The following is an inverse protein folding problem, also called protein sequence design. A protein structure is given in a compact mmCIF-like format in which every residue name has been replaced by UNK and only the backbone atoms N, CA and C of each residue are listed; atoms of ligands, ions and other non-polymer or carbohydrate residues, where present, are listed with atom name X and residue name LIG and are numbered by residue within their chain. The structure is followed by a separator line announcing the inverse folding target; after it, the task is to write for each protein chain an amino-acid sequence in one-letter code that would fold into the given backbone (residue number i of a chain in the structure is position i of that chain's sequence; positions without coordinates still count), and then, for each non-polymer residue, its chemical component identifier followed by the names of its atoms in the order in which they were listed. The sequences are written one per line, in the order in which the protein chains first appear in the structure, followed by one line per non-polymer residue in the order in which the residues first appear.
data_IF_290616291401
#
_entry.id   IF_290616291401
#
_cell.length_a   1.000
_cell.length_b   1.000
_cell.length_c   1.000
_cell.angle_alpha   90.00
_cell.angle_beta   90.00
_cell.angle_gamma   90.00
#
_symmetry.space_group_name_H-M   'P 1'
#
loop_
_entity.id
_entity.type
_entity.pdbx_description
1 polymer ?
#
# COMPACT_ATOMS: atom_id res chain seq x y z
N UNK A 1 -30.77 6.45 101.73
CA UNK A 1 -30.60 7.05 100.32
C UNK A 1 -29.77 6.34 99.71
N UNK A 2 -30.10 5.50 98.34
CA UNK A 2 -29.39 4.97 97.98
C UNK A 2 -28.05 5.40 97.52
N UNK A 3 -26.88 4.56 96.35
CA UNK A 3 -26.38 3.63 95.96
C UNK A 3 -25.32 3.07 95.92
N UNK A 4 -24.85 2.34 95.23
CA UNK A 4 -23.55 1.56 94.43
C UNK A 4 -22.76 0.89 95.41
N UNK A 5 -22.01 -0.47 94.59
CA UNK A 5 -21.15 -0.96 94.17
C UNK A 5 -21.33 -2.32 93.62
N UNK A 6 -20.86 -2.29 92.63
CA UNK A 6 -20.19 -2.84 91.35
C UNK A 6 -20.17 -4.92 91.70
N UNK A 7 -20.39 -6.10 91.47
CA UNK A 7 -19.38 -6.97 91.56
C UNK A 7 -18.80 -7.54 90.07
N UNK A 8 -17.85 -7.05 89.76
CA UNK A 8 -16.71 -7.81 88.53
C UNK A 8 -15.76 -8.25 89.21
N UNK A 9 -15.68 -8.98 89.84
CA UNK A 9 -14.09 -9.86 89.47
C UNK A 9 -14.76 -11.62 90.45
N UNK A 10 -14.98 -12.62 89.47
CA UNK A 10 -14.98 -13.41 89.38
C UNK A 10 -12.95 -13.93 89.07
N UNK A 11 -12.72 -14.71 89.97
CA UNK A 11 -10.91 -15.59 89.85
C UNK A 11 -11.72 -16.24 88.58
N UNK A 12 -10.52 -15.93 87.74
CA UNK A 12 -10.54 -16.59 86.40
C UNK A 12 -10.16 -18.63 86.64
N UNK A 13 -11.00 -18.95 86.48
CA UNK A 13 -10.89 -20.21 87.07
C UNK A 13 -9.68 -21.35 85.86
N UNK A 14 -8.79 -21.87 86.01
CA UNK A 14 -8.10 -22.25 85.25
C UNK A 14 -8.24 -23.22 84.20
N UNK A 15 -9.44 -23.84 84.46
CA UNK A 15 -10.52 -25.15 83.88
C UNK A 15 -11.07 -24.66 82.23
N UNK A 16 -11.22 -22.88 82.41
CA UNK A 16 -12.00 -22.49 81.66
C UNK A 16 -11.25 -22.57 80.50
N UNK A 17 -9.64 -21.87 80.71
CA UNK A 17 -8.50 -21.28 79.93
C UNK A 17 -7.76 -22.77 78.85
N UNK A 18 -7.73 -23.62 79.87
CA UNK A 18 -7.53 -25.10 79.67
C UNK A 18 -8.75 -25.70 78.02
N UNK A 19 -9.71 -25.27 78.45
CA UNK A 19 -11.28 -26.10 77.90
C UNK A 19 -10.70 -25.25 75.98
N UNK A 20 -10.68 -24.08 76.16
CA UNK A 20 -10.59 -23.35 75.34
C UNK A 20 -9.32 -23.66 73.90
N UNK A 21 -8.19 -23.48 74.82
CA UNK A 21 -7.11 -24.05 74.33
C UNK A 21 -7.22 -25.62 73.70
N UNK A 22 -7.86 -26.31 74.17
CA UNK A 22 -8.11 -27.89 73.84
C UNK A 22 -9.44 -27.59 72.31
N UNK A 23 -9.94 -27.17 72.23
CA UNK A 23 -10.84 -26.57 71.60
C UNK A 23 -10.46 -26.31 70.00
N UNK A 24 -9.19 -25.32 70.46
CA UNK A 24 -8.32 -24.59 68.99
C UNK A 24 -7.72 -25.62 68.81
N UNK A 25 -7.01 -26.22 69.29
CA UNK A 25 -6.27 -27.56 68.50
C UNK A 25 -6.89 -28.73 68.16
N UNK A 26 -8.15 -28.72 68.25
CA UNK A 26 -8.91 -29.80 67.75
C UNK A 26 -9.61 -29.12 66.59
N UNK A 27 -9.86 -28.05 66.35
CA UNK A 27 -9.90 -27.28 65.12
C UNK A 27 -9.00 -26.89 64.07
N UNK A 28 -7.86 -26.76 64.77
CA UNK A 28 -6.82 -26.90 63.32
C UNK A 28 -6.41 -28.07 62.98
N UNK A 29 -6.75 -29.25 64.28
CA UNK A 29 -6.08 -30.53 63.50
C UNK A 29 -7.22 -31.26 62.77
N UNK A 30 -8.62 -30.73 62.78
CA UNK A 30 -9.44 -30.98 61.19
C UNK A 30 -9.34 -30.32 60.30
N UNK A 31 -9.31 -29.27 60.30
CA UNK A 31 -8.96 -28.10 58.80
C UNK A 31 -6.95 -28.16 58.30
N UNK A 32 -6.20 -28.72 59.03
CA UNK A 32 -5.22 -29.46 58.27
C UNK A 32 -5.06 -30.60 57.37
N UNK A 33 -6.44 -31.21 57.13
CA UNK A 33 -6.41 -32.13 56.65
C UNK A 33 -6.85 -32.26 55.27
N UNK A 34 -6.20 -31.11 54.67
CA UNK A 34 -6.22 -31.07 53.06
C UNK A 34 -5.15 -31.87 52.69
N UNK A 35 -5.65 -33.30 52.36
CA UNK A 35 -4.85 -34.65 52.17
C UNK A 35 -4.67 -33.78 50.35
N UNK A 36 -3.07 -33.32 50.31
CA UNK A 36 -2.73 -33.45 49.32
C UNK A 36 -3.18 -34.94 48.23
N UNK A 37 -4.12 -35.42 47.84
CA UNK A 37 -4.30 -36.39 47.45
C UNK A 37 -3.62 -36.35 45.79
N UNK A 38 -2.56 -35.71 45.82
CA UNK A 38 -1.41 -36.26 44.16
C UNK A 38 -1.06 -37.76 44.33
N UNK A 39 -2.44 -38.72 43.88
CA UNK A 39 -1.90 -39.99 43.37
C UNK A 39 -1.13 -40.07 42.92
N UNK A 40 0.41 -40.28 42.71
CA UNK A 40 1.19 -40.61 41.65
C UNK A 40 0.50 -41.31 40.54
N UNK A 41 0.60 -40.76 39.25
CA UNK A 41 -0.05 -41.55 38.38
C UNK A 41 0.77 -42.86 37.81
N UNK A 42 -0.24 -43.90 38.01
CA UNK A 42 0.62 -45.06 38.11
C UNK A 42 1.30 -45.12 37.11
N UNK A 43 2.55 -46.22 37.15
CA UNK A 43 3.90 -46.18 35.91
C UNK A 43 3.15 -46.50 34.36
N UNK A 44 1.56 -47.43 34.79
CA UNK A 44 0.72 -48.03 33.27
C UNK A 44 0.14 -47.15 32.80
N UNK A 45 -0.53 -46.12 33.33
CA UNK A 45 -1.20 -44.66 33.12
C UNK A 45 -0.41 -43.82 32.49
N UNK A 46 0.45 -43.54 33.05
CA UNK A 46 1.76 -42.94 32.62
C UNK A 46 2.82 -43.19 31.36
N UNK A 47 2.53 -44.76 31.15
CA UNK A 47 3.16 -45.09 29.63
C UNK A 47 2.14 -45.08 28.57
N UNK A 48 0.89 -45.23 28.94
CA UNK A 48 -0.47 -45.32 28.17
C UNK A 48 -0.76 -43.66 27.77
N UNK A 49 -1.05 -42.93 28.71
CA UNK A 49 -0.64 -41.24 28.35
C UNK A 49 0.45 -41.05 27.11
N UNK A 50 1.44 -41.10 27.54
CA UNK A 50 2.64 -41.16 27.16
C UNK A 50 2.68 -41.48 25.83
N UNK A 51 2.07 -42.92 25.34
CA UNK A 51 1.93 -43.31 24.25
C UNK A 51 0.91 -42.45 23.36
N UNK A 52 -0.26 -42.29 24.13
CA UNK A 52 -1.09 -41.64 23.17
C UNK A 52 -0.73 -40.37 22.67
N UNK A 53 -0.29 -39.74 23.46
CA UNK A 53 0.36 -38.10 23.01
C UNK A 53 1.76 -38.92 21.86
N UNK A 54 2.38 -39.92 21.74
CA UNK A 54 3.29 -39.71 20.40
C UNK A 54 2.03 -40.23 19.31
N UNK A 55 1.49 -40.81 19.71
CA UNK A 55 0.31 -41.54 18.56
C UNK A 55 -0.19 -40.38 17.64
N UNK A 56 -1.08 -38.82 18.78
CA UNK A 56 -0.88 -37.65 18.00
C UNK A 56 -0.22 -36.83 17.35
N UNK A 57 1.51 -36.69 17.79
CA UNK A 57 2.39 -36.27 17.42
C UNK A 57 2.64 -36.73 16.22
N UNK A 58 2.45 -37.86 15.64
CA UNK A 58 2.63 -39.08 14.89
C UNK A 58 1.73 -39.16 13.59
N UNK A 59 0.59 -38.92 14.39
CA UNK A 59 -0.33 -38.18 13.55
C UNK A 59 -0.45 -37.15 12.53
N UNK A 60 -0.15 -35.44 13.71
CA UNK A 60 0.31 -34.35 13.37
C UNK A 60 1.46 -34.52 11.99
N UNK A 61 2.69 -35.25 12.35
CA UNK A 61 3.51 -35.29 11.50
C UNK A 61 3.56 -35.86 9.95
N UNK A 62 2.57 -37.10 10.24
CA UNK A 62 2.41 -37.46 9.17
C UNK A 62 1.34 -36.71 8.37
N UNK A 63 0.18 -35.75 8.74
CA UNK A 63 -0.36 -34.99 7.94
C UNK A 63 0.24 -33.82 7.87
N UNK A 64 1.19 -33.42 8.23
CA UNK A 64 2.08 -32.10 7.99
C UNK A 64 3.24 -32.75 6.21
N UNK A 65 3.51 -34.03 6.82
CA UNK A 65 4.11 -34.59 5.39
C UNK A 65 3.43 -34.87 4.27
N UNK A 66 1.90 -35.03 4.70
CA UNK A 66 0.97 -35.48 3.35
C UNK A 66 0.94 -33.90 2.84
N UNK A 67 0.70 -32.94 3.44
CA UNK A 67 0.60 -31.83 2.81
C UNK A 67 1.77 -30.80 2.51
N UNK A 68 3.19 -31.20 2.80
CA UNK A 68 3.99 -30.84 2.14
C UNK A 68 4.54 -31.32 1.13
N UNK A 69 4.61 -32.45 0.69
CA UNK A 69 4.50 -33.79 -0.40
C UNK A 69 3.92 -33.85 -1.48
N UNK A 70 2.25 -33.51 -1.29
CA UNK A 70 1.49 -33.11 -2.23
C UNK A 70 0.97 -32.03 -2.86
N UNK A 71 1.32 -30.80 -2.07
CA UNK A 71 1.16 -29.37 -2.18
C UNK A 71 2.10 -28.54 -1.72
N UNK A 72 3.52 -29.41 -2.05
CA UNK A 72 4.67 -28.40 -1.83
C UNK A 72 4.86 -27.63 -2.62
N UNK A 73 5.00 -27.90 -4.21
CA UNK A 73 5.28 -27.89 -5.76
C UNK A 73 4.23 -26.71 -6.08
N UNK A 74 2.79 -26.85 -5.43
CA UNK A 74 1.93 -25.72 -5.88
C UNK A 74 2.22 -24.54 -4.97
N UNK A 75 2.16 -24.77 -3.73
CA UNK A 75 2.50 -23.28 -2.95
C UNK A 75 3.56 -23.17 -3.01
N UNK A 76 5.03 -23.45 -3.38
CA UNK A 76 6.33 -22.75 -3.95
C UNK A 76 6.09 -22.28 -5.24
N UNK A 77 5.14 -22.65 -6.05
CA UNK A 77 5.02 -21.91 -7.44
C UNK A 77 4.09 -21.05 -7.55
N UNK A 78 2.88 -21.05 -6.21
CA UNK A 78 2.30 -19.71 -6.27
C UNK A 78 2.62 -19.11 -5.14
N UNK A 79 3.72 -18.93 -4.22
CA UNK A 79 4.88 -18.05 -3.94
C UNK A 79 5.71 -17.51 -4.60
N UNK A 80 6.07 -18.25 -5.81
CA UNK A 80 6.69 -17.36 -6.84
C UNK A 80 6.31 -16.07 -8.03
N UNK A 81 4.89 -16.63 -7.78
CA UNK A 81 3.88 -16.21 -8.86
C UNK A 81 3.83 -15.18 -8.21
N UNK A 82 3.33 -14.84 -6.94
CA UNK A 82 3.23 -13.12 -6.23
C UNK A 82 4.39 -12.47 -5.80
N UNK A 83 5.73 -13.09 -6.64
CA UNK A 83 7.03 -11.94 -6.80
C UNK A 83 6.71 -11.17 -8.10
N UNK A 84 6.06 -11.80 -9.08
CA UNK A 84 6.36 -10.93 -10.14
C UNK A 84 4.50 -10.15 -10.09
N UNK A 85 5.16 -8.72 -10.19
CA UNK A 85 3.57 -8.02 -11.01
C UNK A 85 4.01 -7.01 -12.30
N UNK A 86 3.16 -7.20 -13.43
CA UNK A 86 3.02 -6.82 -14.31
C UNK A 86 2.29 -5.32 -14.47
N UNK A 87 3.33 -4.58 -14.72
CA UNK A 87 2.93 -2.92 -15.05
C UNK A 87 2.91 -2.57 -16.37
N UNK A 88 2.35 -1.88 -16.67
CA UNK A 88 1.72 -1.39 -18.50
C UNK A 88 2.69 -0.20 -18.71
N UNK A 89 3.49 -0.12 -19.55
CA UNK A 89 4.37 1.03 -19.99
C UNK A 89 3.88 1.77 -21.23
N UNK A 90 3.03 2.87 -20.67
CA UNK A 90 2.42 3.58 -22.22
C UNK A 90 3.08 4.02 -23.04
N UNK A 91 2.67 3.68 -24.46
CA UNK A 91 2.86 4.29 -25.44
C UNK A 91 3.05 5.75 -25.56
N UNK A 92 3.96 6.32 -26.23
CA UNK A 92 3.80 7.89 -27.02
C UNK A 92 2.66 7.86 -27.62
N UNK A 93 1.38 9.09 -27.64
CA UNK A 93 0.40 8.63 -28.95
C UNK A 93 0.67 9.54 -30.30
N UNK A 94 0.16 9.26 -31.46
CA UNK A 94 1.08 9.65 -32.27
C UNK A 94 0.52 10.97 -33.00
N UNK A 95 1.64 11.84 -33.64
CA UNK A 95 1.79 13.44 -33.75
C UNK A 95 1.06 13.61 -35.16
N UNK A 96 0.35 14.60 -34.57
CA UNK A 96 -0.84 15.01 -35.62
C UNK A 96 0.08 15.96 -36.49
N UNK A 97 -0.23 15.68 -37.67
CA UNK A 97 0.70 16.84 -38.84
C UNK A 97 -0.72 18.09 -39.65
N UNK A 98 -0.19 19.20 -40.36
CA UNK A 98 -0.52 19.77 -41.00
C UNK A 98 -0.64 18.78 -42.40
N UNK A 99 -0.80 19.24 -43.94
CA UNK A 99 -0.54 19.20 -44.78
C UNK A 99 0.78 19.36 -45.71
N UNK A 100 1.09 20.26 -44.64
CA UNK A 100 3.09 20.40 -45.20
C UNK A 100 3.73 19.97 -43.74
N UNK A 101 3.07 18.93 -42.93
CA UNK A 101 3.92 18.13 -42.07
C UNK A 101 4.56 19.36 -41.00
N UNK A 102 4.01 20.37 -40.47
CA UNK A 102 4.13 21.13 -39.32
C UNK A 102 3.21 20.20 -38.53
N UNK A 103 3.75 19.71 -37.06
CA UNK A 103 2.74 19.43 -35.84
C UNK A 103 2.25 20.58 -35.52
N UNK A 104 0.92 19.86 -35.62
CA UNK A 104 -0.04 20.49 -34.94
C UNK A 104 -0.29 20.07 -33.54
N UNK A 105 0.03 18.62 -33.15
CA UNK A 105 -0.11 18.37 -31.89
C UNK A 105 1.20 17.62 -31.35
N UNK A 106 1.93 17.53 -30.72
CA UNK A 106 2.91 16.70 -30.67
C UNK A 106 3.11 15.94 -29.31
N UNK A 107 3.64 15.49 -28.69
CA UNK A 107 4.48 15.45 -27.55
C UNK A 107 6.20 15.59 -26.96
N UNK A 108 5.58 16.83 -26.19
CA UNK A 108 7.13 16.96 -25.75
C UNK A 108 7.32 16.69 -24.74
N UNK A 109 8.68 15.95 -24.55
CA UNK A 109 9.11 15.09 -23.17
C UNK A 109 8.76 16.34 -22.17
N UNK A 110 8.78 15.75 -21.04
CA UNK A 110 8.00 16.40 -19.93
C UNK A 110 8.55 15.51 -18.34
N UNK A 111 8.43 15.65 -17.43
CA UNK A 111 9.02 15.33 -15.90
C UNK A 111 7.87 15.01 -15.01
N UNK A 112 7.42 14.07 -15.06
CA UNK A 112 6.83 13.64 -14.01
C UNK A 112 6.89 13.80 -12.49
N UNK A 113 6.60 14.01 -11.29
CA UNK A 113 6.74 13.76 -10.12
C UNK A 113 5.72 12.72 -9.77
N UNK A 114 6.23 11.76 -9.27
CA UNK A 114 5.53 10.69 -8.22
C UNK A 114 5.89 10.19 -7.04
N UNK A 115 4.56 10.27 -6.44
CA UNK A 115 5.31 9.97 -5.26
C UNK A 115 4.79 8.37 -5.08
N UNK A 116 5.80 7.42 -4.42
CA UNK A 116 5.41 6.29 -3.69
C UNK A 116 5.50 6.20 -1.92
N UNK A 117 4.21 5.61 -1.59
CA UNK A 117 4.08 5.60 -0.20
C UNK A 117 5.07 4.37 0.55
N UNK A 118 5.48 3.57 -0.35
CA UNK A 118 6.15 2.74 0.28
C UNK A 118 7.68 3.06 0.24
N UNK A 119 8.29 3.49 -0.33
CA UNK A 119 9.79 4.02 -0.49
C UNK A 119 9.52 5.22 0.75
N UNK A 120 8.45 6.02 1.06
CA UNK A 120 8.49 7.51 1.56
C UNK A 120 8.53 6.36 3.12
N UNK A 121 7.93 5.30 3.43
CA UNK A 121 7.45 4.37 4.90
C UNK A 121 8.93 3.84 4.79
N UNK A 122 9.81 3.54 4.26
CA UNK A 122 10.85 2.77 3.92
C UNK A 122 12.05 3.85 4.83
N UNK A 123 12.08 5.03 3.84
CA UNK A 123 12.60 5.86 4.03
C UNK A 123 12.85 6.73 5.89
N UNK A 124 11.82 6.62 6.17
CA UNK A 124 11.02 7.06 7.45
C UNK A 124 10.64 8.44 7.37
N UNK A 125 10.01 8.61 5.94
CA UNK A 125 9.40 9.83 5.96
C UNK A 125 8.51 10.79 6.67
N UNK A 126 8.59 12.17 6.85
CA UNK A 126 7.53 12.59 7.51
C UNK A 126 6.97 13.24 6.20
N UNK A 127 5.29 13.58 6.14
CA UNK A 127 4.93 14.23 5.53
C UNK A 127 4.88 16.05 6.05
N UNK A 128 5.09 16.21 6.77
CA UNK A 128 5.03 17.71 7.23
C UNK A 128 6.14 18.45 6.78
N UNK A 129 7.83 17.94 6.53
CA UNK A 129 8.57 18.82 5.97
C UNK A 129 8.56 18.27 4.70
N UNK A 130 8.12 17.09 4.47
CA UNK A 130 7.94 16.79 2.68
C UNK A 130 6.98 17.23 2.21
N UNK A 131 5.75 17.72 2.58
CA UNK A 131 4.97 18.94 2.13
C UNK A 131 5.21 20.30 2.21
N UNK A 132 6.31 20.35 2.51
CA UNK A 132 6.78 22.41 3.15
C UNK A 132 8.13 22.05 2.04
N UNK A 133 8.62 21.17 1.97
CA UNK A 133 9.77 21.36 0.85
C UNK A 133 9.32 20.99 -0.93
N UNK A 134 8.23 20.66 -1.09
CA UNK A 134 7.45 20.01 -2.10
C UNK A 134 6.85 21.67 -2.84
N UNK A 135 6.19 22.40 -1.17
CA UNK A 135 5.26 23.41 -2.01
C UNK A 135 6.57 24.26 -2.27
N UNK A 136 7.79 24.80 -1.54
CA UNK A 136 8.59 25.73 -2.29
C UNK A 136 8.94 25.07 -3.67
N UNK A 137 9.06 23.90 -3.81
CA UNK A 137 10.17 23.98 -4.99
C UNK A 137 9.11 23.55 -6.27
N UNK A 138 7.76 23.78 -5.96
CA UNK A 138 6.78 23.34 -6.69
C UNK A 138 5.63 24.72 -7.22
N UNK A 139 6.40 25.90 -6.04
CA UNK A 139 6.01 27.11 -6.33
C UNK A 139 4.38 26.84 -6.11
N UNK A 140 3.61 25.82 -5.24
CA UNK A 140 2.35 25.35 -4.90
C UNK A 140 2.05 25.45 -3.39
N UNK A 141 1.13 26.16 -2.97
CA UNK A 141 0.14 25.96 -1.50
C UNK A 141 0.03 24.77 -1.28
N UNK A 142 0.56 24.86 0.58
CA UNK A 142 0.03 22.80 0.92
C UNK A 142 -1.48 22.57 0.35
N UNK A 143 -2.47 23.35 -0.20
CA UNK A 143 -3.79 22.91 0.06
C UNK A 143 -3.79 22.31 -1.22
N UNK A 144 -3.21 22.53 -2.15
CA UNK A 144 -2.82 22.04 -3.49
C UNK A 144 -2.68 20.47 -3.41
N UNK A 145 -1.64 20.03 -2.44
CA UNK A 145 -1.26 18.87 -2.10
C UNK A 145 -2.44 17.47 -1.40
N UNK A 146 -3.59 18.17 -0.68
CA UNK A 146 -4.33 17.49 -0.09
C UNK A 146 -5.63 17.40 -1.18
N UNK A 147 -5.42 18.13 -2.72
CA UNK A 147 -6.69 18.22 -3.75
C UNK A 147 -6.29 16.61 -4.12
N UNK A 148 -4.81 16.52 -4.83
CA UNK A 148 -4.18 15.89 -5.21
C UNK A 148 -4.04 14.49 -5.10
N UNK A 149 -4.40 13.87 -3.50
CA UNK A 149 -4.41 12.77 -2.81
C UNK A 149 -3.27 12.49 -1.43
N UNK A 150 -2.70 13.45 -1.13
CA UNK A 150 -2.29 13.69 0.37
C UNK A 150 -3.29 13.64 1.22
N UNK A 151 -3.42 13.05 2.43
CA UNK A 151 -4.68 13.04 3.67
C UNK A 151 -4.10 14.52 4.40
N UNK A 152 -5.09 15.46 4.78
CA UNK A 152 -5.44 16.98 5.66
C UNK A 152 -4.71 16.24 6.88
N UNK A 153 -4.65 15.20 7.63
CA UNK A 153 -4.76 14.66 8.53
C UNK A 153 -2.97 14.36 8.60
N UNK A 154 -2.21 14.12 7.40
CA UNK A 154 -1.03 13.76 7.67
C UNK A 154 -0.55 12.01 7.69
N UNK A 155 -1.97 11.84 7.87
CA UNK A 155 -1.83 9.93 8.10
C UNK A 155 -1.26 9.40 6.80
N UNK A 156 -0.36 9.01 6.36
CA UNK A 156 0.53 8.40 5.82
C UNK A 156 -0.65 7.31 4.80
N UNK A 157 -1.05 6.54 5.45
CA UNK A 157 -1.66 5.32 5.48
C UNK A 157 -3.44 5.31 4.30
N UNK A 158 -3.50 6.65 4.71
CA UNK A 158 -4.68 7.00 4.08
C UNK A 158 -4.11 7.98 2.62
N UNK A 159 -3.13 7.84 1.91
CA UNK A 159 -2.62 8.22 1.00
C UNK A 159 -2.55 6.87 0.19
N UNK A 160 -3.29 7.16 -1.61
CA UNK A 160 -2.75 6.10 -2.51
C UNK A 160 -1.61 5.47 -2.53
N UNK A 161 -1.35 4.55 -3.37
CA UNK A 161 0.05 3.32 -3.09
C UNK A 161 1.09 4.35 -3.73
N UNK A 162 0.64 4.42 -4.87
CA UNK A 162 1.39 5.72 -5.85
C UNK A 162 0.83 6.60 -6.77
N UNK A 163 0.96 8.04 -6.55
CA UNK A 163 0.09 8.99 -7.27
C UNK A 163 1.27 10.32 -7.73
N UNK A 164 0.87 10.66 -8.99
CA UNK A 164 1.19 11.99 -9.35
C UNK A 164 1.34 13.11 -8.95
N UNK A 165 2.02 13.86 -8.22
CA UNK A 165 2.13 14.98 -7.44
C UNK A 165 1.74 16.14 -8.90
N UNK A 166 2.89 16.31 -9.51
CA UNK A 166 2.84 16.79 -11.18
C UNK A 166 2.75 15.76 -11.67
N UNK A 167 2.13 16.12 -13.26
CA UNK A 167 2.31 14.99 -14.52
C UNK A 167 3.38 16.18 -15.22
N UNK A 168 3.73 17.09 -15.00
CA UNK A 168 4.26 18.09 -15.78
C UNK A 168 4.97 19.02 -15.04
N UNK A 169 6.62 19.23 -15.45
CA UNK A 169 7.37 19.57 -14.53
C UNK A 169 8.21 20.09 -15.69
N UNK A 170 8.74 21.70 -15.40
CA UNK A 170 9.85 22.30 -16.44
C UNK A 170 11.32 21.31 -16.47
N UNK A 171 12.67 21.71 -17.16
CA UNK A 171 13.68 21.00 -16.78
C UNK A 171 14.42 21.95 -15.77
N UNK A 172 13.95 23.22 -15.38
CA UNK A 172 14.62 23.68 -14.13
C UNK A 172 13.70 23.39 -12.87
N UNK A 173 12.65 23.07 -12.72
CA UNK A 173 11.80 22.17 -11.90
C UNK A 173 12.34 21.09 -10.87
N UNK A 174 12.69 20.03 -12.48
CA UNK A 174 13.22 18.46 -11.58
C UNK A 174 14.69 18.55 -11.69
N UNK A 175 15.05 19.84 -11.97
CA UNK A 175 16.32 19.85 -11.47
C UNK A 175 16.62 20.24 -9.76
N UNK A 176 15.92 21.26 -9.72
CA UNK A 176 15.71 21.94 -8.25
C UNK A 176 15.34 20.64 -7.41
N UNK A 177 14.45 19.79 -7.56
CA UNK A 177 13.94 18.85 -7.09
C UNK A 177 15.28 17.45 -6.86
N UNK A 178 15.75 17.30 -7.87
CA UNK A 178 17.00 16.02 -8.00
C UNK A 178 18.03 16.62 -7.44
N UNK A 179 18.73 17.92 -7.23
CA UNK A 179 19.94 18.45 -6.23
C UNK A 179 19.01 18.34 -4.63
N UNK A 180 17.68 17.86 -4.19
CA UNK A 180 17.57 17.80 -2.99
C UNK A 180 16.39 16.60 -2.73
N UNK A 181 16.69 15.25 -3.70
CA UNK A 181 16.40 14.25 -3.51
C UNK A 181 16.32 13.66 -2.20
N UNK A 182 17.60 13.73 -1.61
CA UNK A 182 17.89 13.35 -0.07
C UNK A 182 16.65 13.55 0.63
N UNK A 183 15.98 15.01 0.86
CA UNK A 183 15.49 15.43 1.55
C UNK A 183 13.78 15.39 1.30
N UNK A 184 13.58 14.15 0.29
CA UNK A 184 12.46 14.30 -0.24
C UNK A 184 11.65 12.36 -0.65
N UNK A 185 11.58 12.08 0.97
CA UNK A 185 11.37 10.63 0.69
C UNK A 185 10.22 10.31 0.19
N UNK A 186 10.55 8.91 -0.54
CA UNK A 186 9.32 8.66 -1.81
C UNK A 186 8.85 9.26 -2.64
N UNK A 187 9.50 10.50 -2.86
CA UNK A 187 9.34 11.11 -4.49
C UNK A 187 10.48 10.35 -5.80
N UNK A 188 9.65 10.14 -6.74
CA UNK A 188 10.62 9.84 -7.67
C UNK A 188 10.10 10.41 -8.88
N UNK A 189 11.53 11.05 -9.86
CA UNK A 189 11.35 11.57 -10.91
C UNK A 189 11.06 10.31 -12.01
N UNK A 190 10.20 10.77 -12.85
CA UNK A 190 9.72 9.68 -13.96
C UNK A 190 9.46 10.58 -15.86
N UNK A 191 10.14 9.88 -16.23
CA UNK A 191 10.20 10.50 -17.82
C UNK A 191 8.89 10.28 -18.01
N UNK A 192 7.86 11.63 -18.74
CA UNK A 192 6.55 11.64 -19.25
C UNK A 192 6.72 12.45 -21.04
N UNK A 193 6.02 12.45 -21.24
CA UNK A 193 5.83 13.12 -22.56
C UNK A 193 4.43 14.26 -22.11
N UNK A 194 4.18 15.54 -22.28
CA UNK A 194 3.12 16.70 -22.31
C UNK A 194 2.65 16.53 -23.51
N UNK A 195 1.72 16.31 -23.76
CA UNK A 195 0.56 16.51 -25.16
C UNK A 195 0.55 18.52 -25.56
N UNK A 196 1.43 18.58 -26.70
CA UNK A 196 1.04 20.33 -26.56
C UNK A 196 0.46 20.29 -28.38
N UNK A 197 -0.22 21.73 -28.61
CA UNK A 197 -1.13 22.21 -29.19
C UNK A 197 -0.68 23.06 -29.92
N UNK A 198 0.01 23.23 -30.88
CA UNK A 198 0.60 24.41 -31.44
C UNK A 198 -0.15 25.38 -32.26
N UNK A 199 -1.21 25.07 -32.42
CA UNK A 199 -2.16 25.94 -33.53
C UNK A 199 -3.04 27.02 -33.03
N UNK A 200 -3.49 28.11 -33.13
CA UNK A 200 -4.76 28.95 -32.48
C UNK A 200 -5.73 28.50 -31.67
N UNK A 201 -6.36 29.33 -30.75
CA UNK A 201 -7.66 28.89 -30.50
C UNK A 201 -8.94 28.51 -31.53
N UNK A 202 -8.80 28.69 -32.48
CA UNK A 202 -9.39 28.43 -33.84
C UNK A 202 -9.84 26.67 -34.13
N UNK A 203 -8.54 25.57 -34.21
CA UNK A 203 -9.07 24.74 -34.17
C UNK A 203 -9.06 23.76 -33.16
N UNK A 204 -9.11 24.11 -31.71
CA UNK A 204 -9.10 23.57 -30.46
C UNK A 204 -10.05 22.79 -30.80
N UNK A 205 -11.88 23.33 -30.87
CA UNK A 205 -12.57 22.16 -30.79
C UNK A 205 -12.35 21.38 -32.09
N UNK A 206 -12.20 21.16 -33.27
CA UNK A 206 -11.78 20.26 -34.05
C UNK A 206 -10.45 19.41 -34.05
N UNK A 207 -9.62 19.62 -32.97
CA UNK A 207 -8.49 18.87 -32.60
C UNK A 207 -8.81 17.96 -31.50
N UNK A 208 -9.76 19.05 -30.69
CA UNK A 208 -9.80 18.57 -29.11
C UNK A 208 -8.99 18.29 -28.35
N UNK A 209 -9.22 17.17 -26.88
CA UNK A 209 -8.57 17.10 -26.26
C UNK A 209 -8.28 15.70 -25.06
N UNK A 210 -7.14 15.57 -24.91
CA UNK A 210 -6.82 14.22 -24.24
C UNK A 210 -7.18 14.47 -22.73
N UNK A 211 -8.12 13.35 -22.21
CA UNK A 211 -8.27 13.66 -20.70
C UNK A 211 -8.44 11.76 -20.16
N UNK A 212 -8.35 11.63 -18.67
CA UNK A 212 -8.23 10.34 -18.09
C UNK A 212 -9.77 9.48 -18.54
N UNK A 213 -9.56 8.01 -18.32
CA UNK A 213 -10.59 7.75 -18.85
C UNK A 213 -11.37 7.64 -18.06
N UNK A 214 -13.16 7.75 -17.96
CA UNK A 214 -14.19 7.26 -16.83
C UNK A 214 -14.51 6.33 -16.51
N UNK A 215 -14.86 5.59 -15.38
CA UNK A 215 -15.49 4.26 -15.03
C UNK A 215 -15.80 3.77 -15.81
N UNK A 216 -17.22 4.30 -16.78
CA UNK A 216 -17.80 3.84 -18.22
C UNK A 216 -17.01 3.50 -19.06
N UNK A 217 -16.28 4.13 -19.12
CA UNK A 217 -14.89 3.94 -20.28
C UNK A 217 -14.21 2.66 -20.19
N UNK A 218 -13.68 2.88 -19.10
CA UNK A 218 -12.71 1.74 -17.94
C UNK A 218 -13.38 0.36 -18.27
N UNK A 219 -15.08 0.23 -17.89
CA UNK A 219 -15.68 -0.93 -18.03
C UNK A 219 -15.66 -1.45 -19.45
N UNK A 220 -15.82 -0.53 -20.17
CA UNK A 220 -16.78 -1.29 -21.57
C UNK A 220 -14.90 -1.31 -22.35
N UNK A 221 -13.66 -0.97 -22.42
CA UNK A 221 -12.57 -1.20 -22.82
C UNK A 221 -11.42 -1.72 -21.83
N UNK A 222 -11.43 -2.75 -21.24
CA UNK A 222 -10.44 -3.32 -20.23
C UNK A 222 -8.62 -3.36 -20.59
N UNK A 223 -8.62 -3.08 -22.16
CA UNK A 223 -6.91 -2.54 -22.58
C UNK A 223 -6.99 -1.10 -21.96
N UNK A 224 -7.93 -0.11 -21.47
CA UNK A 224 -7.57 1.03 -20.90
C UNK A 224 -7.27 1.38 -19.39
N UNK A 225 -5.93 2.12 -19.07
CA UNK A 225 -5.48 2.22 -17.65
C UNK A 225 -6.05 3.21 -16.72
N UNK A 226 -6.31 3.23 -16.12
CA UNK A 226 -7.44 4.62 -15.29
C UNK A 226 -5.87 6.15 -14.89
N UNK A 227 -4.54 5.16 -15.29
CA UNK A 227 -3.01 6.66 -15.61
C UNK A 227 -3.44 7.10 -16.51
N UNK A 228 -3.74 6.66 -17.86
CA UNK A 228 -3.48 7.02 -19.13
C UNK A 228 -4.25 7.83 -19.71
N UNK A 229 -4.35 8.76 -20.39
CA UNK A 229 -4.99 9.64 -21.36
C UNK A 229 -5.57 8.87 -22.56
N UNK A 230 -6.71 9.50 -22.54
CA UNK A 230 -7.61 8.83 -23.83
C UNK A 230 -8.29 10.33 -24.84
N UNK A 231 -8.31 10.37 -25.96
CA UNK A 231 -8.61 11.24 -26.32
C UNK A 231 -10.42 11.39 -26.09
N UNK A 232 -10.70 12.47 -25.97
CA UNK A 232 -12.12 13.19 -25.58
C UNK A 232 -13.10 13.53 -26.46
N UNK A 233 -12.29 14.29 -27.49
CA UNK A 233 -13.44 14.84 -28.12
C UNK A 233 -12.41 15.51 -29.52
N UNK A 234 -13.17 15.74 -30.55
CA UNK A 234 -12.55 16.13 -32.23
C UNK A 234 -12.22 14.63 -32.89
N UNK A 235 -10.53 15.20 -32.85
CA UNK A 235 -9.48 14.36 -34.20
C UNK A 235 -9.05 13.45 -32.58
N UNK A 236 -8.74 13.88 -31.60
CA UNK A 236 -8.15 13.25 -30.58
C UNK A 236 -9.44 12.05 -29.67
N UNK A 237 -10.69 12.24 -30.12
CA UNK A 237 -11.43 11.52 -29.55
C UNK A 237 -11.57 10.43 -30.74
N UNK A 238 -11.84 10.49 -31.69
CA UNK A 238 -11.92 10.26 -32.96
C UNK A 238 -11.06 8.97 -33.59
N UNK A 239 -9.96 9.59 -33.45
CA UNK A 239 -8.47 8.80 -33.99
C UNK A 239 -7.89 7.97 -33.01
N UNK A 240 -8.54 7.74 -31.64
CA UNK A 240 -7.78 7.80 -30.44
C UNK A 240 -7.66 6.61 -30.11
N UNK A 241 -8.06 5.36 -30.81
CA UNK A 241 -7.81 3.95 -31.12
C UNK A 241 -6.16 4.31 -31.90
N UNK A 242 -6.00 5.08 -32.88
CA UNK A 242 -5.17 4.48 -33.87
C UNK A 242 -3.70 5.17 -32.94
N UNK A 243 -4.54 7.01 -32.96
CA UNK A 243 -3.18 7.75 -31.83
C UNK A 243 -2.83 7.39 -30.46
N UNK A 244 -3.22 6.23 -29.68
CA UNK A 244 -3.33 5.77 -28.85
C UNK A 244 -2.13 4.96 -28.92
N UNK A 245 -1.57 4.25 -29.98
CA UNK A 245 -0.76 3.01 -29.73
C UNK A 245 -1.21 1.81 -28.99
N UNK A 246 0.03 1.04 -28.98
CA UNK A 246 0.07 -0.14 -28.45
C UNK A 246 0.67 -0.17 -27.21
N UNK A 247 -0.13 0.17 -25.78
CA UNK A 247 0.71 -0.31 -23.94
C UNK A 247 1.56 -1.36 -23.98
N UNK A 248 2.67 -1.29 -23.67
CA UNK A 248 3.74 -2.39 -23.71
C UNK A 248 3.67 -3.02 -21.80
N UNK A 249 4.31 -3.45 -21.61
CA UNK A 249 4.24 -4.82 -20.72
C UNK A 249 4.90 -4.49 -20.15
N UNK A 250 5.83 -4.73 -18.56
CA UNK A 250 7.02 -5.24 -18.18
C UNK A 250 6.50 -6.10 -16.91
N UNK A 251 7.42 -7.16 -16.90
CA UNK A 251 7.17 -8.06 -15.45
C UNK A 251 8.25 -7.44 -14.48
N UNK A 252 7.89 -6.99 -13.71
CA UNK A 252 8.38 -6.48 -12.45
C UNK A 252 8.61 -7.58 -11.76
N UNK A 253 9.88 -7.77 -11.24
CA UNK A 253 9.53 -8.52 -9.65
C UNK A 253 10.12 -8.00 -8.02
N UNK A 254 9.26 -7.96 -7.47
CA UNK A 254 9.55 -7.44 -6.12
C UNK A 254 9.56 -8.24 -4.92
N UNK A 255 10.37 -7.27 -4.60
CA UNK A 255 11.27 -7.87 -2.87
C UNK A 255 10.06 -8.38 -1.69
N UNK A 256 10.10 -8.92 -0.85
CA UNK A 256 9.30 -8.72 0.46
C UNK A 256 8.99 -7.27 0.98
N UNK A 257 9.65 -6.55 0.31
CA UNK A 257 9.90 -4.89 0.80
C UNK A 257 8.96 -3.82 -0.50
N UNK A 258 8.48 -4.85 -1.88
CA UNK A 258 8.26 -4.22 -2.63
C UNK A 258 8.88 -3.16 -3.79
N UNK A 259 10.04 -3.51 -3.26
CA UNK A 259 11.02 -3.38 -4.32
C UNK A 259 11.36 -3.32 -5.75
N UNK A 260 11.19 -3.09 -6.87
CA UNK A 260 11.58 -3.31 -7.98
C UNK A 260 13.10 -3.56 -7.95
N UNK A 261 13.31 -4.98 -8.12
CA UNK A 261 14.95 -5.06 -8.09
C UNK A 261 15.43 -6.04 -9.23
N UNK A 262 14.58 -6.49 -9.91
CA UNK A 262 14.65 -7.49 -11.63
C UNK A 262 13.27 -6.31 -12.36
N UNK A 263 13.26 -6.10 -14.00
CA UNK A 263 12.88 -6.25 -14.54
C UNK A 263 12.62 -6.59 -15.61
N UNK A 264 11.51 -7.52 -16.30
CA UNK A 264 12.00 -8.00 -17.95
C UNK A 264 10.91 -7.14 -18.27
N UNK A 265 11.09 -6.58 -19.82
CA UNK A 265 9.88 -6.08 -20.48
C UNK A 265 9.77 -7.90 -21.43
N UNK A 266 8.33 -7.14 -21.75
CA UNK A 266 7.65 -8.56 -22.40
C UNK A 266 6.91 -8.44 -23.38
N UNK A 267 6.39 -7.02 -23.44
CA UNK A 267 5.87 -6.17 -25.05
C UNK A 267 6.57 -4.60 -24.58
N UNK A 268 7.39 -4.48 -25.89
CA UNK A 268 7.42 -3.29 -25.71
C UNK A 268 6.56 -1.81 -26.57
N UNK A 269 6.09 -0.87 -25.92
CA UNK A 269 5.23 0.10 -26.20
C UNK A 269 5.38 0.69 -27.82
N UNK A 270 4.15 0.61 -28.59
CA UNK A 270 4.57 0.88 -30.29
C UNK A 270 3.62 2.11 -29.93
N UNK A 271 4.80 3.06 -30.37
CA UNK A 271 3.95 4.31 -30.62
C UNK A 271 2.61 4.64 -31.58
N UNK A 272 1.54 5.33 -31.13
CA UNK A 272 0.27 5.77 -32.01
C UNK A 272 0.54 5.99 -33.74
N UNK A 273 -0.08 6.09 -34.49
CA UNK A 273 0.14 6.05 -35.57
C UNK A 273 0.25 7.52 -36.10
N UNK A 274 0.79 8.21 -37.22
CA UNK A 274 0.90 10.02 -37.11
C UNK A 274 0.38 9.97 -38.80
N UNK A 275 -0.63 9.86 -39.23
CA UNK A 275 -1.20 10.29 -40.22
C UNK A 275 -2.58 11.12 -40.64
N UNK A 276 -2.60 12.16 -40.04
CA UNK A 276 -3.34 13.42 -40.12
C UNK A 276 -2.82 14.34 -40.84
N UNK A 277 -3.09 14.81 -41.99
CA UNK A 277 -2.93 16.21 -42.29
C UNK A 277 -3.96 17.30 -43.07
N UNK A 278 -4.14 17.91 -41.71
CA UNK A 278 -5.41 19.08 -42.27
C UNK A 278 -4.75 20.31 -43.02
N UNK A 279 -6.08 21.00 -43.30
CA UNK A 279 -5.43 22.60 -44.22
C UNK A 279 -5.63 23.31 -43.29
N UNK A 280 -4.72 23.70 -42.67
CA UNK A 280 -4.15 25.17 -42.30
C UNK A 280 -3.47 27.08 -42.97
N UNK A 281 -4.74 27.47 -42.47
CA UNK A 281 -3.90 29.13 -43.14
C UNK A 281 -2.53 28.95 -42.92
N UNK A 282 -1.62 29.49 -43.82
CA UNK A 282 -0.72 29.77 -43.62
C UNK A 282 -0.07 30.97 -42.52
N UNK A 283 0.97 30.15 -41.66
CA UNK A 283 1.15 31.12 -40.77
C UNK A 283 1.85 31.88 -40.63
N UNK A 284 1.58 33.48 -40.68
CA UNK A 284 2.43 34.46 -40.61
C UNK A 284 3.03 34.76 -39.13
N UNK A 285 4.36 34.66 -39.03
CA UNK A 285 5.03 35.08 -37.72
C UNK A 285 4.51 36.48 -37.56
N UNK A 286 4.07 36.38 -36.40
CA UNK A 286 3.78 37.97 -35.57
C UNK A 286 5.15 38.53 -35.01
#
# INVERSE_FOLDING_TARGET
MASFFSPWNTPFDPDEILADSSSVLTKEREETLEGNIERPLGRISSFLFLGGVLIVIGAFGYYAGLLQIRRGDAFFAQSQENRFLTRPIFAPRGIIYDRNHIPLVENQPSFGILFDRRQFLEQKGDLGPLLNELAVLLEKERRFFFEIGFPENLDIHASPSRFFISKDTSVEQMLRIATRMEKLPGIQIVERYRRVYTDPPAFSHLLGFVGKPSEAELTRDSSLHHEEGIGKTGIEGFYDYELRGENGNRIIEVNSRGQETRFKLTQDPQEGSSHLSFNTPPTTPF
#
